data_IF_134693998080
#
_entry.id   IF_134693998080
#
_cell.length_a   1.000
_cell.length_b   1.000
_cell.length_c   1.000
_cell.angle_alpha   90.00
_cell.angle_beta   90.00
_cell.angle_gamma   90.00
#
_symmetry.space_group_name_H-M   'P 1'
#
loop_
_entity.id
_entity.type
_entity.pdbx_description
1 polymer ?
#
# COMPACT_ATOMS: atom_id res chain seq x y z
N UNK A 1 -9.61 26.88 0.19
CA UNK A 1 -9.71 25.36 -0.24
C UNK A 1 -8.39 24.71 0.21
N UNK A 2 -8.77 23.54 0.52
CA UNK A 2 -7.98 22.87 1.37
C UNK A 2 -6.51 22.73 1.88
N UNK A 3 -6.98 22.73 3.10
CA UNK A 3 -6.50 22.53 4.49
C UNK A 3 -6.47 20.84 4.79
N UNK A 4 -5.79 20.10 4.18
CA UNK A 4 -6.22 18.46 4.17
C UNK A 4 -5.48 17.82 4.61
N UNK A 5 -4.11 18.03 4.63
CA UNK A 5 -2.71 17.16 4.75
C UNK A 5 -1.79 17.48 5.63
N UNK A 6 -2.33 18.30 6.77
CA UNK A 6 -1.40 18.22 8.00
C UNK A 6 -1.85 18.15 9.36
N UNK A 7 -2.29 16.65 9.28
CA UNK A 7 -1.82 16.09 10.59
C UNK A 7 -1.77 14.52 10.71
N UNK A 8 -0.96 14.18 11.46
CA UNK A 8 -0.35 12.91 11.72
C UNK A 8 -0.08 11.66 11.14
N UNK A 9 1.53 11.85 10.52
CA UNK A 9 2.24 10.76 10.24
C UNK A 9 3.49 11.19 10.96
N UNK A 10 3.57 11.57 12.31
CA UNK A 10 4.73 11.20 13.28
C UNK A 10 4.40 9.84 13.60
N UNK A 11 4.80 8.92 13.12
CA UNK A 11 5.81 7.54 13.02
C UNK A 11 6.89 7.43 12.17
N UNK A 12 7.91 7.83 11.66
CA UNK A 12 8.60 8.13 12.04
C UNK A 12 9.38 8.33 13.41
N UNK A 13 9.42 7.50 14.54
CA UNK A 13 10.39 6.73 15.57
C UNK A 13 10.29 5.57 15.72
N UNK A 14 11.02 5.07 15.76
CA UNK A 14 11.42 3.83 16.76
C UNK A 14 10.57 2.57 16.02
N UNK A 15 11.31 1.50 15.39
CA UNK A 15 11.32 -0.01 15.85
C UNK A 15 12.07 -0.78 15.04
N UNK A 16 13.48 -0.26 14.99
CA UNK A 16 14.14 -1.45 14.18
C UNK A 16 15.08 -1.67 15.29
N UNK A 17 15.00 -1.60 16.63
CA UNK A 17 15.64 -1.99 17.83
C UNK A 17 14.89 -2.66 19.34
N UNK A 18 14.07 -2.75 18.55
CA UNK A 18 13.21 -3.65 19.35
C UNK A 18 13.34 -5.55 19.59
N UNK A 19 14.25 -5.67 20.54
CA UNK A 19 14.59 -7.49 20.51
C UNK A 19 13.10 -7.93 20.56
N UNK A 20 12.81 -8.40 18.68
CA UNK A 20 12.08 -9.47 18.51
C UNK A 20 13.13 -10.54 17.94
N UNK A 21 13.05 -11.56 18.97
CA UNK A 21 13.83 -12.61 18.47
C UNK A 21 13.09 -13.16 17.14
N UNK A 22 14.03 -13.17 16.34
CA UNK A 22 13.42 -13.87 14.75
C UNK A 22 12.57 -14.77 14.37
N UNK A 23 11.76 -14.78 13.62
CA UNK A 23 10.73 -15.83 13.96
C UNK A 23 11.53 -16.99 13.02
N UNK A 24 10.98 -18.27 13.38
CA UNK A 24 12.00 -19.61 13.04
C UNK A 24 12.01 -19.33 11.52
N UNK A 25 13.07 -19.35 10.92
CA UNK A 25 13.02 -19.97 9.25
C UNK A 25 11.99 -21.20 8.82
N UNK A 26 11.13 -20.50 7.42
CA UNK A 26 10.34 -21.49 7.59
C UNK A 26 11.13 -22.70 6.96
N UNK A 27 10.46 -23.97 7.17
CA UNK A 27 11.50 -25.61 6.86
C UNK A 27 11.59 -25.19 5.35
N UNK A 28 12.91 -25.37 4.90
CA UNK A 28 13.12 -25.28 3.55
C UNK A 28 12.64 -26.89 3.62
N UNK A 29 11.84 -26.98 2.87
CA UNK A 29 11.07 -27.82 2.08
C UNK A 29 12.07 -28.80 1.12
N UNK A 30 12.11 -29.93 1.36
CA UNK A 30 13.33 -30.51 0.34
C UNK A 30 15.14 -30.66 0.68
N UNK A 31 15.43 -30.20 2.11
CA UNK A 31 16.34 -30.86 2.43
C UNK A 31 16.25 -32.02 3.40
N UNK A 32 16.49 -33.05 2.51
CA UNK A 32 16.75 -34.58 3.35
C UNK A 32 17.43 -34.14 4.09
N UNK A 33 18.12 -34.55 5.06
CA UNK A 33 18.66 -34.91 6.09
C UNK A 33 19.15 -35.59 5.83
N UNK A 34 19.68 -37.05 5.18
CA UNK A 34 20.22 -37.39 4.38
C UNK A 34 20.42 -37.41 3.12
N UNK A 35 22.29 -37.31 2.87
CA UNK A 35 22.96 -37.22 2.05
C UNK A 35 23.00 -38.71 1.22
N UNK A 36 22.90 -38.88 0.39
CA UNK A 36 23.38 -39.96 -0.29
C UNK A 36 25.26 -40.05 -0.12
N UNK A 37 25.24 -41.30 0.13
CA UNK A 37 27.34 -41.08 0.09
C UNK A 37 27.58 -41.23 -0.97
N UNK A 38 27.75 -40.34 -1.42
CA UNK A 38 28.22 -39.84 -2.99
C UNK A 38 29.88 -40.11 -2.27
N UNK A 39 30.77 -41.11 -3.02
CA UNK A 39 32.41 -41.33 -2.98
C UNK A 39 32.85 -40.29 -4.08
N UNK A 40 32.32 -38.81 -3.83
CA UNK A 40 32.81 -37.48 -5.15
C UNK A 40 33.42 -36.67 -3.61
N UNK A 41 35.19 -36.92 -4.06
CA UNK A 41 35.61 -36.07 -3.63
C UNK A 41 35.39 -34.41 -3.91
N UNK A 42 35.54 -33.71 -2.63
CA UNK A 42 34.99 -32.00 -3.16
C UNK A 42 35.53 -31.78 -4.20
N UNK A 43 34.61 -31.44 -5.07
CA UNK A 43 35.06 -30.21 -6.21
C UNK A 43 35.61 -29.15 -5.55
N UNK A 44 37.23 -29.03 -5.53
CA UNK A 44 37.97 -28.09 -5.80
C UNK A 44 37.00 -27.28 -6.08
N UNK A 45 36.40 -25.84 -4.86
CA UNK A 45 36.55 -24.39 -5.38
C UNK A 45 37.12 -23.81 -4.11
N UNK A 46 38.17 -23.20 -3.97
CA UNK A 46 38.71 -22.45 -2.74
C UNK A 46 39.85 -23.02 -1.97
N UNK A 47 40.51 -23.96 -2.14
CA UNK A 47 42.26 -23.81 -1.71
C UNK A 47 42.16 -24.83 -0.33
N UNK A 48 41.96 -25.82 -0.07
CA UNK A 48 42.36 -26.77 0.66
C UNK A 48 42.65 -28.22 0.64
N UNK A 49 44.23 -28.70 -0.16
CA UNK A 49 44.39 -29.91 0.14
C UNK A 49 44.70 -30.65 1.14
N UNK A 50 43.85 -31.32 1.91
CA UNK A 50 43.79 -31.80 3.07
C UNK A 50 45.11 -32.25 3.46
N UNK A 51 45.97 -31.67 3.95
CA UNK A 51 47.54 -32.55 3.77
C UNK A 51 47.25 -34.11 4.64
N UNK A 52 47.68 -35.32 3.91
CA UNK A 52 47.43 -36.66 4.66
C UNK A 52 48.01 -36.70 5.73
N UNK A 53 48.63 -35.85 6.29
CA UNK A 53 49.43 -36.66 7.39
C UNK A 53 48.67 -35.95 8.89
N UNK A 54 47.63 -35.18 8.50
CA UNK A 54 46.78 -34.33 9.60
C UNK A 54 45.97 -35.30 10.12
N UNK A 55 45.94 -36.01 11.73
CA UNK A 55 44.87 -36.83 12.48
C UNK A 55 43.21 -36.02 11.99
N UNK A 56 42.55 -36.92 12.58
CA UNK A 56 41.04 -36.43 12.28
C UNK A 56 40.74 -35.48 13.29
N UNK A 57 41.20 -35.73 14.35
CA UNK A 57 41.07 -35.11 15.39
C UNK A 57 41.75 -33.33 14.99
N UNK A 58 42.42 -33.43 14.43
CA UNK A 58 42.86 -31.83 13.83
C UNK A 58 42.28 -31.57 12.89
N UNK A 59 41.32 -32.00 12.08
CA UNK A 59 40.61 -31.46 10.89
C UNK A 59 39.79 -31.14 11.56
N UNK A 60 38.89 -31.92 12.58
CA UNK A 60 37.54 -31.44 12.80
C UNK A 60 37.89 -30.12 13.86
N UNK A 61 39.26 -30.60 14.63
CA UNK A 61 39.54 -28.89 15.09
C UNK A 61 39.73 -27.85 14.89
N UNK A 62 40.55 -27.92 13.28
CA UNK A 62 40.97 -27.10 12.34
C UNK A 62 39.07 -26.40 11.89
N UNK A 63 38.79 -27.21 11.53
CA UNK A 63 37.10 -27.18 11.01
C UNK A 63 36.53 -26.31 11.41
N UNK A 64 36.21 -26.62 13.47
CA UNK A 64 35.65 -25.75 14.41
C UNK A 64 36.02 -24.58 14.15
N UNK A 65 37.69 -24.50 14.72
CA UNK A 65 38.09 -23.22 14.43
C UNK A 65 37.95 -22.44 13.33
N UNK A 66 37.64 -22.73 12.20
CA UNK A 66 36.98 -22.06 10.96
C UNK A 66 35.68 -21.67 11.31
N UNK A 67 34.91 -22.94 11.36
CA UNK A 67 33.25 -22.74 12.12
C UNK A 67 32.66 -21.44 12.48
N UNK A 68 33.71 -21.40 13.42
CA UNK A 68 33.68 -20.42 14.80
C UNK A 68 34.51 -19.11 14.74
N UNK A 69 35.35 -18.95 13.46
CA UNK A 69 35.94 -17.68 13.61
C UNK A 69 35.22 -16.66 13.07
N UNK A 70 35.37 -15.52 13.61
CA UNK A 70 34.12 -14.31 13.26
C UNK A 70 34.38 -14.05 12.28
N UNK A 71 33.60 -13.88 11.30
CA UNK A 71 33.65 -13.43 10.03
C UNK A 71 34.20 -11.95 9.69
N UNK A 72 34.76 -11.91 9.06
CA UNK A 72 35.78 -10.29 8.53
C UNK A 72 34.25 -9.21 8.75
N UNK A 73 34.62 -8.03 9.11
CA UNK A 73 33.70 -7.06 9.57
C UNK A 73 32.71 -6.85 7.84
N UNK A 74 33.91 -6.98 7.31
CA UNK A 74 33.02 -7.05 5.36
C UNK A 74 31.68 -7.76 5.30
N UNK A 75 32.25 -8.77 5.52
CA UNK A 75 31.00 -10.15 4.89
C UNK A 75 29.97 -10.03 6.48
N UNK A 76 30.34 -9.50 7.36
CA UNK A 76 28.79 -9.25 8.79
C UNK A 76 28.36 -8.27 8.22
N UNK A 77 28.85 -6.75 7.20
CA UNK A 77 27.98 -5.98 6.85
C UNK A 77 27.34 -6.17 5.69
N UNK A 78 27.90 -6.82 4.43
CA UNK A 78 27.32 -7.61 3.47
C UNK A 78 26.07 -8.48 3.97
N UNK A 79 26.04 -9.23 4.58
CA UNK A 79 24.86 -10.38 5.69
C UNK A 79 24.10 -9.29 5.84
N UNK A 80 24.28 -8.02 6.95
CA UNK A 80 23.01 -7.15 7.79
C UNK A 80 22.58 -6.61 6.41
N UNK A 81 23.41 -6.08 5.33
CA UNK A 81 23.04 -5.44 4.11
C UNK A 81 21.90 -5.78 3.32
N UNK A 82 22.08 -7.35 3.05
CA UNK A 82 21.52 -8.35 2.87
C UNK A 82 20.16 -8.50 3.34
N UNK A 83 20.38 -8.82 4.73
CA UNK A 83 18.95 -8.66 6.22
C UNK A 83 17.82 -7.68 5.94
N UNK A 84 18.71 -6.32 5.74
CA UNK A 84 17.76 -5.39 5.89
C UNK A 84 17.32 -5.02 4.64
N UNK A 85 18.08 -4.98 3.03
CA UNK A 85 16.87 -5.07 1.97
C UNK A 85 15.96 -6.44 1.92
N UNK A 86 16.09 -7.53 2.87
CA UNK A 86 15.28 -8.45 2.82
C UNK A 86 14.11 -8.04 3.38
N UNK A 87 13.89 -7.20 4.08
CA UNK A 87 13.28 -6.96 5.62
C UNK A 87 12.58 -5.93 4.75
N UNK A 88 13.33 -5.03 4.23
CA UNK A 88 12.66 -4.00 3.34
C UNK A 88 11.79 -4.46 1.87
N UNK A 89 12.02 -5.12 1.36
CA UNK A 89 11.34 -5.64 0.41
C UNK A 89 10.20 -6.45 0.95
N UNK A 90 10.10 -7.28 1.86
CA UNK A 90 8.87 -7.94 2.09
C UNK A 90 7.81 -6.79 2.73
N UNK A 91 8.54 -5.49 3.76
CA UNK A 91 7.70 -4.41 4.19
C UNK A 91 6.72 -4.09 2.75
N UNK A 92 7.58 -3.91 1.74
CA UNK A 92 7.18 -3.04 0.55
C UNK A 92 6.14 -3.87 0.18
N UNK A 93 6.03 -5.25 -0.24
CA UNK A 93 5.52 -6.11 -0.78
C UNK A 93 4.05 -6.24 0.25
N UNK A 94 4.32 -6.14 1.53
CA UNK A 94 2.53 -6.00 2.19
C UNK A 94 2.18 -4.53 2.08
N UNK A 95 3.32 -3.60 2.24
CA UNK A 95 1.77 -2.16 1.74
C UNK A 95 1.39 -2.27 0.33
N UNK A 96 2.04 -3.21 -1.10
CA UNK A 96 1.57 -3.19 -2.24
C UNK A 96 0.19 -3.93 -1.95
N UNK A 97 0.29 -4.95 -0.93
CA UNK A 97 -0.78 -5.96 -0.94
C UNK A 97 -1.64 -5.15 -0.41
N UNK A 98 -1.73 -4.70 0.92
CA UNK A 98 -2.84 -3.75 1.35
C UNK A 98 -3.61 -2.91 0.38
N UNK A 99 -2.44 -2.13 -0.37
CA UNK A 99 -3.14 -0.73 -1.13
C UNK A 99 -3.99 -1.98 -2.28
N UNK A 100 -3.75 -2.98 -2.83
CA UNK A 100 -4.19 -3.60 -3.83
C UNK A 100 -5.96 -4.27 -3.44
N UNK A 101 -5.64 -4.49 -1.84
CA UNK A 101 -7.16 -5.17 -1.38
C UNK A 101 -8.02 -3.99 -0.82
N UNK A 102 -7.12 -3.00 -0.89
CA UNK A 102 -8.02 -1.31 -0.54
C UNK A 102 -8.96 -0.91 -1.71
N UNK A 103 -8.44 -1.17 -2.62
CA UNK A 103 -8.53 -0.44 -4.26
C UNK A 103 -9.58 -1.87 -4.92
N UNK A 104 -9.47 -2.92 -4.56
CA UNK A 104 -10.65 -3.82 -4.77
C UNK A 104 -11.85 -3.62 -4.13
N UNK A 105 -11.79 -3.24 -2.49
CA UNK A 105 -13.07 -3.22 -1.88
C UNK A 105 -13.70 -2.00 -2.46
N UNK A 106 -13.07 -0.98 -3.06
CA UNK A 106 -13.93 0.24 -3.93
C UNK A 106 -14.33 -0.25 -5.16
N UNK A 107 -13.96 -1.17 -5.97
CA UNK A 107 -14.48 -1.70 -7.19
C UNK A 107 -16.09 -2.94 -6.80
N UNK A 108 -16.70 -2.60 -8.20
CA UNK A 108 -17.73 -3.51 -8.28
C UNK A 108 -17.75 -5.35 -7.60
N UNK A 109 -18.26 -5.65 -6.75
CA UNK A 109 -18.59 -6.74 -6.38
C UNK A 109 -19.15 -7.53 -7.18
N UNK A 110 -18.06 -8.86 -7.07
CA UNK A 110 -17.38 -9.90 -8.47
C UNK A 110 -15.97 -9.32 -9.22
N UNK A 111 -15.23 -8.30 -9.32
CA UNK A 111 -14.03 -7.90 -9.44
C UNK A 111 -12.99 -9.28 -9.22
N UNK A 112 -12.68 -10.00 -10.04
CA UNK A 112 -11.50 -10.96 -10.24
C UNK A 112 -10.02 -10.27 -9.19
N UNK A 113 -9.61 -10.99 -8.35
CA UNK A 113 -8.33 -10.66 -7.21
C UNK A 113 -7.20 -11.10 -7.76
N UNK A 114 -7.06 -10.39 -9.33
CA UNK A 114 -5.81 -10.75 -9.69
C UNK A 114 -5.17 -9.44 -10.00
N UNK A 115 -4.17 -8.89 -9.99
CA UNK A 115 -3.53 -6.94 -10.37
C UNK A 115 -4.30 -6.73 -11.40
N UNK A 116 -3.84 -7.38 -12.52
CA UNK A 116 -4.33 -6.62 -13.87
C UNK A 116 -5.76 -6.31 -13.85
N UNK A 117 -6.38 -7.27 -13.14
CA UNK A 117 -7.87 -7.01 -13.43
C UNK A 117 -9.05 -6.09 -12.40
N UNK A 118 -7.97 -5.98 -11.12
CA UNK A 118 -8.42 -4.90 -10.44
C UNK A 118 -7.82 -3.47 -11.31
N UNK A 119 -6.53 -3.02 -11.81
CA UNK A 119 -6.51 -2.28 -12.38
C UNK A 119 -7.33 -1.87 -13.34
N UNK A 120 -7.14 -3.03 -14.11
CA UNK A 120 -8.16 -2.20 -15.80
C UNK A 120 -9.78 -1.92 -14.98
N UNK A 121 -10.41 -3.27 -13.88
CA UNK A 121 -11.44 -2.50 -13.87
C UNK A 121 -11.32 -1.16 -13.09
N UNK A 122 -10.60 -0.85 -12.23
CA UNK A 122 -10.49 0.84 -11.40
C UNK A 122 -10.34 1.28 -12.77
N UNK A 123 -9.73 1.47 -13.68
CA UNK A 123 -9.46 2.18 -14.61
C UNK A 123 -10.85 2.39 -15.76
N UNK A 124 -11.42 1.27 -15.93
CA UNK A 124 -13.04 1.37 -16.45
C UNK A 124 -14.18 2.29 -15.74
N UNK A 125 -13.77 1.70 -14.49
CA UNK A 125 -14.96 2.50 -13.15
C UNK A 125 -14.77 3.81 -12.95
N UNK A 126 -13.07 4.41 -13.01
CA UNK A 126 -13.26 6.49 -13.14
C UNK A 126 -14.19 6.57 -14.68
N UNK A 127 -13.83 6.01 -15.82
CA UNK A 127 -14.19 6.42 -16.62
C UNK A 127 -15.81 6.59 -16.42
N UNK A 128 -16.40 5.67 -16.46
CA UNK A 128 -17.78 5.88 -16.12
C UNK A 128 -18.32 7.11 -15.29
N UNK A 129 -17.85 6.62 -14.39
CA UNK A 129 -18.23 7.65 -13.15
C UNK A 129 -18.00 9.36 -13.26
N UNK A 130 -16.92 9.61 -14.12
CA UNK A 130 -16.58 11.14 -14.83
C UNK A 130 -17.73 11.32 -16.19
N UNK A 131 -17.81 9.94 -16.51
CA UNK A 131 -18.97 10.53 -17.25
C UNK A 131 -20.64 10.70 -16.43
N UNK A 132 -20.82 9.86 -15.90
CA UNK A 132 -21.55 10.09 -14.95
C UNK A 132 -22.17 11.12 -13.89
N UNK A 133 -20.52 11.85 -13.74
CA UNK A 133 -20.85 13.13 -12.93
C UNK A 133 -20.95 14.39 -13.63
N UNK A 134 -20.04 14.07 -14.88
CA UNK A 134 -20.58 15.19 -16.49
C UNK A 134 -22.43 15.07 -16.66
N UNK A 135 -22.96 13.90 -16.69
CA UNK A 135 -24.75 13.94 -17.30
C UNK A 135 -25.37 14.69 -15.85
N UNK A 136 -24.95 14.31 -14.70
CA UNK A 136 -25.71 14.55 -13.64
C UNK A 136 -25.36 15.98 -13.45
N UNK A 137 -24.16 16.47 -14.10
CA UNK A 137 -24.03 18.07 -13.71
C UNK A 137 -24.99 19.15 -14.79
N UNK A 138 -25.01 18.37 -15.84
CA UNK A 138 -25.60 18.85 -17.03
C UNK A 138 -26.83 18.67 -16.53
N UNK A 139 -27.89 17.92 -15.66
CA UNK A 139 -28.91 17.58 -15.39
C UNK A 139 -28.84 18.58 -14.32
N UNK A 140 -28.33 18.73 -13.51
CA UNK A 140 -28.57 19.84 -12.43
C UNK A 140 -28.73 20.87 -12.92
N UNK A 141 -28.04 21.35 -13.52
CA UNK A 141 -27.56 22.63 -14.06
C UNK A 141 -29.16 22.90 -15.22
N UNK A 142 -29.71 22.11 -15.79
CA UNK A 142 -31.11 22.31 -16.28
C UNK A 142 -31.94 22.43 -15.31
N UNK A 143 -31.84 21.36 -14.28
CA UNK A 143 -33.08 21.68 -12.92
C UNK A 143 -33.35 22.87 -12.23
N UNK A 144 -31.86 23.40 -12.28
CA UNK A 144 -31.69 25.12 -11.29
C UNK A 144 -32.23 26.11 -12.21
N UNK A 145 -32.18 26.23 -13.76
CA UNK A 145 -32.53 26.83 -14.48
C UNK A 145 -34.04 26.90 -14.67
N UNK A 146 -34.46 25.71 -14.67
CA UNK A 146 -36.22 25.75 -14.61
C UNK A 146 -36.64 25.83 -13.65
N UNK A 147 -36.35 25.93 -12.15
CA UNK A 147 -37.02 25.98 -11.03
C UNK A 147 -36.82 27.64 -11.00
N UNK A 148 -35.92 28.40 -11.50
CA UNK A 148 -35.70 29.86 -11.47
C UNK A 148 -36.35 30.93 -12.58
N UNK A 149 -36.93 29.81 -13.38
CA UNK A 149 -38.29 30.56 -14.54
C UNK A 149 -39.40 30.00 -13.92
N UNK A 150 -39.78 29.22 -13.17
CA UNK A 150 -40.42 28.98 -12.24
C UNK A 150 -41.26 30.01 -10.97
N UNK A 151 -39.94 30.29 -10.41
CA UNK A 151 -40.19 31.06 -9.18
C UNK A 151 -39.92 32.69 -9.28
N UNK A 152 -39.28 32.96 -10.25
CA UNK A 152 -39.99 34.11 -11.10
C UNK A 152 -41.07 34.78 -12.03
N UNK A 153 -41.80 33.58 -12.28
CA UNK A 153 -43.20 34.53 -12.74
C UNK A 153 -44.07 34.38 -11.61
N UNK A 154 -44.41 34.15 -10.33
CA UNK A 154 -45.24 34.39 -9.15
C UNK A 154 -45.19 35.79 -8.74
N UNK A 155 -44.86 36.49 -8.92
CA UNK A 155 -44.43 38.14 -8.54
C UNK A 155 -45.02 39.04 -8.89
N UNK A 156 -46.11 38.80 -10.25
CA UNK A 156 -46.60 39.87 -11.37
C UNK A 156 -47.62 40.12 -11.21
N UNK A 157 -48.60 39.65 -9.93
CA UNK A 157 -50.23 40.23 -9.86
C UNK A 157 -50.55 40.55 -8.50
N UNK A 158 -49.94 40.91 -7.95
CA UNK A 158 -50.45 41.75 -6.44
C UNK A 158 -49.96 43.35 -5.80
N UNK A 159 -49.51 44.13 -6.78
CA UNK A 159 -49.70 45.48 -6.69
C UNK A 159 -50.52 46.27 -7.34
N UNK A 160 -51.41 46.07 -7.50
CA UNK A 160 -52.55 46.77 -8.10
C UNK A 160 -53.81 46.75 -7.18
N UNK A 161 -54.10 47.41 -6.50
CA UNK A 161 -55.49 47.84 -5.66
C UNK A 161 -55.31 48.68 -4.55
N UNK A 162 -54.49 49.68 -4.43
CA UNK A 162 -54.97 51.20 -3.72
C UNK A 162 -55.13 52.33 -4.17
N UNK A 163 -56.22 52.14 -4.65
CA UNK A 163 -57.11 53.37 -5.21
C UNK A 163 -57.70 53.45 -4.24
N UNK A 164 -57.55 54.83 -3.70
CA UNK A 164 -58.65 55.86 -3.19
C UNK A 164 -59.78 55.33 -2.58
N UNK A 165 -59.85 55.86 -1.02
CA UNK A 165 -60.86 56.08 -0.50
C UNK A 165 -60.67 57.54 0.66
N UNK A 166 -61.33 58.35 0.46
CA UNK A 166 -61.55 59.35 1.41
C UNK A 166 -61.01 60.52 2.06
N UNK A 167 -60.95 61.40 1.45
CA UNK A 167 -61.25 62.64 1.60
C UNK A 167 -62.30 62.74 2.85
N UNK A 168 -61.73 63.12 3.72
CA UNK A 168 -63.30 64.32 4.35
C UNK A 168 -62.91 65.25 5.56
N UNK A 169 -62.70 66.00 5.78
CA UNK A 169 -63.38 67.34 6.65
C UNK A 169 -63.49 66.67 7.58
N UNK A 170 -62.91 67.66 8.50
CA UNK A 170 -63.12 67.47 10.10
C UNK A 170 -62.52 68.84 10.28
N UNK A 171 -64.10 69.69 10.33
CA UNK A 171 -64.05 70.88 11.16
C UNK A 171 -64.13 70.60 12.57
N UNK A 172 -62.98 71.14 13.57
CA UNK A 172 -62.92 72.33 14.16
C UNK A 172 -62.04 73.20 15.09
#
# INVERSE_FOLDING_TARGET
MDLFFHEEVQSDIFWCDQLVEPPPPPPAANRSAFSPYTNRLPSQDGGFMPNPGNNMNKRVMEFLRRSWAEPSQIQEFDRERGFRHMLSERMRREKQKRSYSALLAELPHGTQNDKNSIVQTARMRIKELVKYKQELERQNGELKSGLNEKSGGDKSWRDQDQSQDCESDVRD
#
